data_IF_302838005846
#
_entry.id   IF_302838005846
#
_cell.length_a   1.000
_cell.length_b   1.000
_cell.length_c   1.000
_cell.angle_alpha   90.00
_cell.angle_beta   90.00
_cell.angle_gamma   90.00
#
_symmetry.space_group_name_H-M   'P 1'
#
loop_
_entity.id
_entity.type
_entity.pdbx_description
1 polymer ?
#
# COMPACT_ATOMS: atom_id res chain seq x y z
N UNK A 1 11.53 -21.78 0.29
CA UNK A 1 11.96 -20.56 -0.46
C UNK A 1 12.12 -19.71 0.75
N UNK A 2 13.15 -18.86 0.92
CA UNK A 2 13.51 -18.19 1.88
C UNK A 2 12.69 -16.47 1.97
N UNK A 3 11.85 -16.31 2.22
CA UNK A 3 10.96 -15.05 2.48
C UNK A 3 11.74 -13.75 3.00
N UNK A 4 12.32 -13.20 2.63
CA UNK A 4 12.79 -11.96 2.75
C UNK A 4 12.23 -11.02 3.40
N UNK A 5 12.21 -10.91 4.50
CA UNK A 5 11.71 -9.84 5.62
C UNK A 5 11.88 -8.53 6.05
N UNK A 6 11.58 -7.54 6.59
CA UNK A 6 11.89 -6.29 7.10
C UNK A 6 11.29 -6.26 8.47
N UNK A 7 11.74 -6.05 9.76
CA UNK A 7 11.52 -5.36 10.93
C UNK A 7 10.63 -4.10 10.83
N UNK A 8 9.39 -3.81 10.79
CA UNK A 8 9.01 -2.64 10.97
C UNK A 8 9.28 -1.66 12.28
N UNK A 9 9.39 -0.44 12.45
CA UNK A 9 9.34 0.10 14.07
C UNK A 9 8.08 -0.11 14.84
N UNK A 10 7.11 -0.88 14.56
CA UNK A 10 5.89 -1.18 15.00
C UNK A 10 6.96 -2.79 16.18
N UNK A 11 7.90 -3.43 15.62
CA UNK A 11 8.29 -4.68 15.90
C UNK A 11 8.58 -5.65 15.08
N UNK A 12 6.95 -5.80 14.25
CA UNK A 12 6.47 -6.62 13.63
C UNK A 12 7.26 -7.18 12.10
N UNK A 13 7.23 -8.43 11.72
CA UNK A 13 7.82 -8.61 10.77
C UNK A 13 7.35 -8.55 9.25
N UNK A 14 7.67 -7.85 8.17
CA UNK A 14 6.45 -7.78 7.06
C UNK A 14 7.36 -8.12 5.72
N UNK A 15 7.04 -9.37 4.77
CA UNK A 15 7.66 -9.72 3.95
C UNK A 15 7.63 -8.63 2.61
N UNK A 16 9.10 -8.39 2.10
CA UNK A 16 9.69 -7.67 1.44
C UNK A 16 8.78 -7.77 -0.38
N UNK A 17 8.21 -9.07 -0.50
CA UNK A 17 7.28 -9.18 -1.45
C UNK A 17 5.97 -9.60 -1.40
N UNK A 18 4.84 -9.06 -1.76
CA UNK A 18 3.41 -8.87 -1.91
C UNK A 18 2.49 -8.71 -2.85
N UNK A 19 1.78 -9.69 -3.30
CA UNK A 19 0.38 -9.42 -4.18
C UNK A 19 -0.50 -8.34 -4.00
N UNK A 20 -0.04 -7.22 -4.75
CA UNK A 20 -0.95 -6.57 -4.89
C UNK A 20 -2.48 -6.38 -5.83
N UNK A 21 -3.25 -6.07 -5.41
CA UNK A 21 -4.85 -6.39 -5.42
C UNK A 21 -5.55 -5.18 -6.20
N UNK A 22 -5.15 -4.57 -6.25
CA UNK A 22 -5.81 -3.26 -7.30
C UNK A 22 -5.51 -3.42 -8.26
N UNK A 23 -7.32 -3.12 -9.10
CA UNK A 23 -7.52 -3.44 -10.26
C UNK A 23 -8.42 -2.78 -10.93
N UNK A 24 -8.32 -2.09 -12.29
CA UNK A 24 -9.28 -1.23 -13.12
C UNK A 24 -9.58 -1.99 -14.61
N UNK A 25 -10.40 -2.50 -14.84
CA UNK A 25 -11.67 -3.03 -14.30
C UNK A 25 -11.37 -4.00 -13.42
N UNK A 26 -12.11 -4.07 -11.91
CA UNK A 26 -12.25 -5.34 -10.98
C UNK A 26 -12.24 -6.83 -12.00
N UNK A 27 -11.80 -7.44 -11.94
CA UNK A 27 -12.07 -8.80 -12.03
C UNK A 27 -13.17 -9.61 -11.27
N UNK A 28 -13.82 -10.76 -12.10
CA UNK A 28 -14.82 -11.32 -11.41
C UNK A 28 -14.08 -11.96 -10.47
N UNK A 29 -14.57 -12.42 -8.87
CA UNK A 29 -14.51 -12.90 -7.95
C UNK A 29 -13.69 -14.11 -7.69
N UNK A 30 -13.96 -14.64 -8.31
CA UNK A 30 -13.85 -16.22 -9.03
C UNK A 30 -12.63 -16.35 -9.32
N UNK A 31 -11.89 -15.16 -10.43
CA UNK A 31 -10.41 -15.02 -10.86
C UNK A 31 -9.98 -14.76 -9.26
N UNK A 32 -10.01 -13.56 -8.40
CA UNK A 32 -9.52 -12.61 -7.52
C UNK A 32 -8.91 -14.31 -6.82
N UNK A 33 -10.40 -14.59 -6.19
CA UNK A 33 -9.98 -16.01 -5.47
C UNK A 33 -9.09 -16.75 -5.39
N UNK A 34 -9.52 -17.68 -6.97
CA UNK A 34 -8.09 -18.60 -6.89
C UNK A 34 -6.95 -17.80 -7.35
N UNK A 35 -6.91 -16.69 -7.99
CA UNK A 35 -5.11 -16.26 -8.10
C UNK A 35 -4.47 -15.97 -6.65
N UNK A 36 -5.56 -15.49 -5.41
CA UNK A 36 -4.74 -15.28 -4.26
C UNK A 36 -4.18 -17.10 -3.53
N UNK A 37 -5.44 -18.06 -4.08
CA UNK A 37 -4.86 -18.96 -3.58
C UNK A 37 -3.48 -19.65 -4.13
N UNK A 38 -3.90 -19.45 -5.37
CA UNK A 38 -2.41 -19.95 -6.36
C UNK A 38 -0.98 -19.23 -5.75
N UNK A 39 -1.39 -17.95 -5.57
CA UNK A 39 -0.16 -16.82 -4.70
C UNK A 39 0.59 -17.44 -3.55
N UNK A 40 -0.97 -18.09 -2.54
CA UNK A 40 -0.30 -18.79 -1.17
C UNK A 40 0.20 -19.87 -1.70
N UNK A 41 -0.32 -21.02 -2.58
CA UNK A 41 1.03 -21.98 -3.45
C UNK A 41 2.22 -21.99 -3.38
N UNK A 42 2.20 -20.88 -4.32
CA UNK A 42 3.83 -20.40 -4.43
C UNK A 42 4.50 -20.00 -3.64
N UNK A 43 3.98 -19.66 -2.14
CA UNK A 43 4.80 -18.55 -1.15
C UNK A 43 4.31 -17.21 -0.91
N UNK A 44 3.59 -17.31 -1.42
CA UNK A 44 2.97 -15.18 -0.92
C UNK A 44 2.38 -15.58 0.37
N UNK A 45 3.35 -14.61 1.26
CA UNK A 45 2.83 -14.43 2.58
C UNK A 45 2.68 -12.83 2.99
N UNK A 46 2.54 -11.92 2.20
CA UNK A 46 1.77 -10.27 1.94
C UNK A 46 0.85 -10.03 0.99
N UNK A 47 -0.35 -9.95 1.29
CA UNK A 47 -1.72 -9.36 0.40
C UNK A 47 -1.53 -7.90 0.28
N UNK A 48 -1.67 -6.78 -0.05
CA UNK A 48 -2.23 -5.53 -0.40
C UNK A 48 -4.11 -5.83 -1.00
N UNK A 49 -4.72 -4.64 -0.10
CA UNK A 49 -5.90 -4.48 -0.79
C UNK A 49 -6.51 -3.40 -0.16
N UNK A 50 -7.50 -2.77 -0.23
CA UNK A 50 -8.10 -1.41 0.35
C UNK A 50 -9.53 -1.76 0.37
N UNK A 51 -10.38 -1.04 0.90
CA UNK A 51 -11.53 -1.08 1.21
C UNK A 51 -12.07 -0.76 -0.58
N UNK A 52 -11.98 0.51 -0.95
CA UNK A 52 -12.02 1.45 -2.68
C UNK A 52 -11.78 -0.06 -3.39
N UNK A 53 -10.72 -0.61 -3.48
CA UNK A 53 -10.75 -2.03 -4.50
C UNK A 53 -11.96 -2.95 -4.43
N UNK A 54 -12.72 -3.08 -3.94
CA UNK A 54 -13.90 -4.43 -3.45
C UNK A 54 -13.06 -5.52 -3.42
N UNK A 55 -11.76 -5.95 -3.30
CA UNK A 55 -11.58 -7.41 -3.44
C UNK A 55 -10.88 -7.85 -1.95
N UNK A 56 -11.39 -7.23 -0.72
CA UNK A 56 -11.43 -7.72 0.53
C UNK A 56 -12.21 -8.84 0.16
N UNK A 57 -13.75 -8.92 0.35
CA UNK A 57 -14.09 -9.75 0.54
C UNK A 57 -13.25 -11.37 -0.31
N UNK A 58 -13.20 -11.14 -1.66
CA UNK A 58 -12.51 -12.39 -2.18
C UNK A 58 -11.14 -12.82 -1.48
N UNK A 59 -10.63 -11.95 -1.15
CA UNK A 59 -9.42 -12.19 -0.11
C UNK A 59 -9.79 -12.90 0.64
N UNK A 60 -10.54 -12.15 1.86
CA UNK A 60 -10.94 -13.03 2.85
C UNK A 60 -11.17 -14.63 2.34
N UNK A 61 -12.22 -14.98 1.62
CA UNK A 61 -12.45 -16.51 1.25
C UNK A 61 -11.62 -17.39 0.96
N UNK A 62 -10.52 -16.39 0.15
CA UNK A 62 -9.11 -17.09 -0.63
C UNK A 62 -8.77 -17.61 0.82
N UNK A 63 -8.47 -16.80 1.69
CA UNK A 63 -7.65 -17.03 3.55
C UNK A 63 -8.03 -18.61 3.72
N UNK A 64 -10.08 -18.17 4.02
CA UNK A 64 -10.61 -18.89 5.00
C UNK A 64 -10.38 -20.45 3.99
N UNK A 65 -10.10 -20.38 2.36
CA UNK A 65 -10.23 -21.85 1.88
C UNK A 65 -8.73 -22.34 2.17
N UNK A 66 -7.89 -21.69 2.00
CA UNK A 66 -6.19 -21.32 1.91
C UNK A 66 -5.82 -22.16 3.41
N UNK A 67 -6.53 -21.78 4.82
CA UNK A 67 -6.21 -22.45 5.65
C UNK A 67 -7.22 -23.40 5.85
N UNK A 68 -8.55 -24.03 5.48
CA UNK A 68 -8.99 -25.41 5.45
C UNK A 68 -8.36 -26.56 4.19
N UNK A 69 -7.93 -25.94 3.45
CA UNK A 69 -6.73 -26.54 2.36
C UNK A 69 -5.78 -27.05 3.26
N UNK A 70 -5.16 -26.89 4.35
CA UNK A 70 -3.89 -26.69 4.68
C UNK A 70 -2.84 -26.22 4.38
N UNK A 71 -2.99 -25.01 3.47
CA UNK A 71 -2.03 -24.33 2.77
C UNK A 71 -0.47 -23.46 3.81
N UNK A 72 -1.25 -23.11 4.95
CA UNK A 72 -0.81 -22.58 5.79
C UNK A 72 -0.93 -23.18 7.35
N UNK A 73 -0.46 -23.08 8.10
CA UNK A 73 -0.59 -23.83 9.57
C UNK A 73 -1.62 -22.48 10.17
N UNK A 74 -1.52 -21.12 10.16
CA UNK A 74 -2.45 -20.31 10.95
C UNK A 74 -2.38 -19.08 10.03
N UNK A 75 -3.59 -18.28 10.13
CA UNK A 75 -2.94 -17.14 9.82
C UNK A 75 -2.39 -16.01 10.20
N UNK A 76 -1.60 -16.04 11.08
CA UNK A 76 -0.62 -15.72 11.67
C UNK A 76 0.81 -15.86 10.73
N UNK A 77 0.83 -16.66 9.94
CA UNK A 77 1.47 -17.01 8.62
C UNK A 77 1.55 -15.86 7.81
N UNK A 78 0.36 -15.17 7.26
CA UNK A 78 -0.34 -13.87 6.31
C UNK A 78 0.29 -12.71 7.24
N UNK A 79 0.48 -11.53 5.84
CA UNK A 79 0.81 -10.28 6.42
C UNK A 79 -0.40 -9.56 5.52
N UNK A 80 -1.49 -9.16 6.02
CA UNK A 80 -2.63 -8.66 4.76
C UNK A 80 -2.18 -7.02 5.29
N UNK A 81 -2.32 -6.64 4.53
CA UNK A 81 -2.62 -4.94 4.32
C UNK A 81 -3.71 -4.16 3.85
N UNK A 82 -5.03 -3.56 4.25
CA UNK A 82 -5.63 -2.65 3.91
C UNK A 82 -5.66 -1.39 4.35
N UNK A 83 -6.70 -0.62 3.40
CA UNK A 83 -6.65 0.85 4.00
C UNK A 83 -7.47 1.66 4.07
N UNK A 84 -7.62 2.48 4.87
CA UNK A 84 -8.93 3.74 5.08
C UNK A 84 -8.89 4.85 4.18
N UNK A 85 -9.97 4.83 3.46
CA UNK A 85 -10.79 5.35 1.86
C UNK A 85 -10.90 7.19 2.66
N UNK A 86 -10.38 7.57 1.51
CA UNK A 86 -10.60 9.36 1.89
C UNK A 86 -12.09 9.39 2.51
N UNK A 87 -13.22 8.96 2.15
CA UNK A 87 -14.87 8.68 2.73
C UNK A 87 -14.77 8.65 4.34
N UNK A 88 -13.55 7.58 4.62
CA UNK A 88 -14.31 7.61 5.73
C UNK A 88 -12.64 8.35 6.73
N UNK A 89 -11.95 9.61 5.74
CA UNK A 89 -10.57 9.81 6.93
C UNK A 89 -11.24 11.03 7.84
N UNK A 90 -12.05 10.81 8.86
CA UNK A 90 -12.50 11.13 9.67
C UNK A 90 -12.46 10.51 11.53
N UNK A 91 -11.62 11.14 12.29
CA UNK A 91 -11.66 10.57 13.37
C UNK A 91 -12.84 9.52 13.81
N UNK A 92 -14.03 9.69 14.05
CA UNK A 92 -15.43 8.81 14.54
C UNK A 92 -15.53 7.74 13.31
N UNK A 93 -14.87 7.81 12.18
CA UNK A 93 -15.15 6.88 11.14
C UNK A 93 -13.88 6.17 10.64
N UNK A 94 -12.48 6.21 11.14
CA UNK A 94 -11.86 5.28 11.21
C UNK A 94 -11.76 3.80 11.75
N UNK A 95 -12.41 3.76 12.89
CA UNK A 95 -12.48 2.58 13.94
C UNK A 95 -13.88 2.10 13.00
N UNK A 96 -15.01 2.36 13.01
CA UNK A 96 -16.17 1.72 11.72
C UNK A 96 -15.59 1.12 10.73
N UNK A 97 -14.91 1.65 9.78
CA UNK A 97 -14.33 1.41 8.68
C UNK A 97 -13.38 0.46 8.77
N UNK A 98 -12.50 0.37 9.37
CA UNK A 98 -11.73 -1.05 9.68
C UNK A 98 -12.32 -2.10 10.19
N UNK A 99 -13.42 -1.94 11.13
CA UNK A 99 -14.52 -3.36 11.71
C UNK A 99 -15.15 -3.49 10.03
N UNK A 100 -15.38 -2.74 9.18
CA UNK A 100 -16.09 -3.12 8.18
C UNK A 100 -15.31 -3.62 7.02
N UNK A 101 -14.20 -3.48 6.97
CA UNK A 101 -12.92 -4.19 6.32
C UNK A 101 -12.38 -5.52 6.75
N UNK A 102 -12.39 -5.65 8.28
CA UNK A 102 -12.46 -6.93 9.02
C UNK A 102 -13.64 -8.32 8.88
N UNK A 103 -14.79 -7.44 8.95
CA UNK A 103 -16.07 -8.14 8.22
C UNK A 103 -15.91 -8.66 6.70
N UNK A 104 -15.45 -7.78 5.99
CA UNK A 104 -15.11 -8.09 4.46
C UNK A 104 -14.37 -9.38 4.59
N UNK A 105 -13.25 -8.97 5.13
CA UNK A 105 -11.65 -10.13 5.14
C UNK A 105 -12.10 -11.49 6.01
N UNK A 106 -13.14 -11.20 6.50
CA UNK A 106 -13.38 -12.52 7.40
C UNK A 106 -11.99 -12.74 8.48
N UNK A 107 -11.55 -11.41 8.87
CA UNK A 107 -10.46 -11.36 10.02
C UNK A 107 -10.81 -10.48 11.20
N UNK A 108 -10.11 -11.01 12.29
CA UNK A 108 -9.97 -10.69 13.32
C UNK A 108 -8.91 -9.23 13.24
N UNK A 109 -7.91 -9.33 12.73
CA UNK A 109 -6.83 -8.35 12.52
C UNK A 109 -6.12 -7.93 10.93
N UNK A 110 -5.70 -7.20 10.56
CA UNK A 110 -4.68 -6.88 9.78
C UNK A 110 -3.38 -6.56 10.43
N UNK A 111 -1.99 -7.02 9.46
CA UNK A 111 -1.40 -6.69 9.84
C UNK A 111 -0.47 -5.18 9.41
N UNK A 112 -1.51 -4.79 8.91
CA UNK A 112 -1.20 -2.98 8.39
C UNK A 112 -2.58 -2.48 7.77
N UNK A 113 -2.68 -1.64 8.81
CA UNK A 113 -3.40 -0.37 8.32
C UNK A 113 -3.29 0.73 7.74
N UNK A 114 -3.77 1.60 6.85
CA UNK A 114 -3.10 3.02 6.15
C UNK A 114 -4.33 3.40 5.97
N UNK A 115 -3.76 5.08 6.03
CA UNK A 115 -4.60 5.88 5.44
C UNK A 115 -3.95 6.22 3.63
N UNK A 116 -5.30 5.70 3.05
CA UNK A 116 -5.19 5.69 1.82
C UNK A 116 -4.16 6.82 1.12
N UNK A 117 -4.90 8.08 1.23
CA UNK A 117 -4.14 9.41 0.68
C UNK A 117 -4.65 9.97 1.59
N UNK A 118 -3.78 11.26 2.07
CA UNK A 118 -3.86 12.57 2.65
C UNK A 118 -4.87 13.43 1.97
N UNK A 119 -6.03 13.16 2.34
CA UNK A 119 -7.63 13.63 1.46
C UNK A 119 -8.68 13.25 2.08
N UNK A 120 -10.05 13.80 2.67
CA UNK A 120 -11.16 13.37 2.77
C UNK A 120 -12.01 13.85 2.07
N UNK A 121 -13.13 12.67 1.52
CA UNK A 121 -14.10 13.03 0.77
C UNK A 121 -15.28 13.22 1.60
N UNK A 122 -16.67 14.06 0.61
CA UNK A 122 -17.82 13.68 1.69
C UNK A 122 -18.17 12.55 1.10
N UNK A 123 -19.25 11.54 1.81
CA UNK A 123 -19.51 10.25 1.30
C UNK A 123 -21.41 10.63 1.16
N UNK A 124 -21.64 11.53 0.02
CA UNK A 124 -23.00 11.86 -0.22
C UNK A 124 -23.48 11.10 -1.35
N UNK A 125 -22.48 9.93 -2.35
CA UNK A 125 -23.36 9.19 -3.18
C UNK A 125 -22.63 7.53 -3.56
N UNK A 126 -23.17 6.49 -3.63
CA UNK A 126 -22.69 5.51 -4.09
C UNK A 126 -21.89 5.28 -5.15
N UNK A 127 -21.21 6.22 -5.73
CA UNK A 127 -20.37 6.56 -6.84
C UNK A 127 -19.21 6.47 -6.09
N UNK A 128 -17.67 6.24 -6.46
CA UNK A 128 -16.72 6.68 -6.88
C UNK A 128 -16.05 7.43 -7.83
N UNK A 129 -17.45 8.45 -8.23
CA UNK A 129 -17.34 9.63 -8.55
C UNK A 129 -16.99 10.95 -7.79
N UNK A 130 -15.67 10.27 -7.43
CA UNK A 130 -14.86 11.87 -6.76
C UNK A 130 -15.42 13.09 -7.95
N UNK A 131 -15.92 14.21 -7.35
CA UNK A 131 -16.35 15.52 -7.75
C UNK A 131 -15.08 16.00 -6.88
N UNK A 132 -14.56 16.82 -7.38
CA UNK A 132 -13.81 18.06 -6.85
C UNK A 132 -14.07 18.80 -6.23
N UNK A 133 -15.48 18.90 -5.96
CA UNK A 133 -16.28 19.64 -5.03
C UNK A 133 -16.57 19.02 -3.55
N UNK A 134 -16.49 17.81 -3.71
CA UNK A 134 -17.09 16.93 -2.71
C UNK A 134 -15.64 17.11 -1.33
N UNK A 135 -14.22 17.54 -1.54
CA UNK A 135 -13.76 17.70 -1.32
C UNK A 135 -13.81 18.25 0.53
N UNK A 136 -12.97 17.52 1.70
CA UNK A 136 -13.64 18.30 3.00
C UNK A 136 -12.03 18.43 3.81
N UNK A 137 -11.84 19.80 4.47
CA UNK A 137 -11.15 19.72 5.46
C UNK A 137 -10.37 17.80 5.96
N UNK A 138 -9.13 17.92 5.53
CA UNK A 138 -8.76 16.57 5.98
C UNK A 138 -7.88 16.68 7.71
N UNK A 139 -8.68 16.19 8.72
CA UNK A 139 -8.07 16.66 9.73
C UNK A 139 -6.89 15.45 10.25
N UNK A 140 -6.15 15.44 9.56
CA UNK A 140 -4.72 14.97 9.79
C UNK A 140 -4.31 14.19 11.21
N UNK A 141 -4.74 14.92 12.21
CA UNK A 141 -4.09 14.64 13.68
C UNK A 141 -5.54 13.79 14.03
N UNK A 142 -6.51 13.82 13.95
CA UNK A 142 -7.83 13.34 14.71
C UNK A 142 -7.70 11.96 14.16
N UNK A 143 -7.50 12.14 12.38
CA UNK A 143 -7.58 10.72 12.21
C UNK A 143 -6.23 10.11 12.34
N UNK A 144 -5.09 10.30 13.17
CA UNK A 144 -4.06 9.56 12.99
C UNK A 144 -4.43 9.52 14.74
N UNK A 145 -5.03 9.96 15.61
CA UNK A 145 -5.48 9.33 16.92
C UNK A 145 -6.41 8.05 17.01
N UNK A 146 -7.27 8.11 15.53
CA UNK A 146 -8.38 7.68 15.36
C UNK A 146 -7.35 6.19 14.96
N UNK A 147 -6.43 6.33 14.38
CA UNK A 147 -5.09 4.88 13.57
C UNK A 147 -4.78 4.61 14.78
N UNK A 148 -4.38 5.00 15.64
CA UNK A 148 -3.81 4.75 17.08
C UNK A 148 -4.80 3.88 18.01
N UNK A 149 -6.22 4.21 17.72
CA UNK A 149 -7.00 3.29 18.28
C UNK A 149 -7.43 2.19 17.71
N UNK A 150 -7.09 2.14 16.47
CA UNK A 150 -7.05 0.82 15.83
C UNK A 150 -6.24 -0.39 16.25
N UNK A 151 -4.56 0.16 16.50
CA UNK A 151 -4.12 -0.28 16.49
C UNK A 151 -3.59 -0.41 17.83
N UNK A 152 -4.23 0.19 18.52
CA UNK A 152 -4.33 0.04 20.81
C UNK A 152 -5.75 -1.26 20.64
N UNK A 153 -6.32 -1.13 20.41
CA UNK A 153 -7.66 -2.27 20.12
C UNK A 153 -7.06 -4.09 19.44
N UNK A 154 -5.82 -3.23 19.08
CA UNK A 154 -5.25 -4.82 18.03
C UNK A 154 -6.02 -5.04 16.80
N UNK A 155 -6.33 -4.37 16.14
CA UNK A 155 -7.61 -4.51 15.24
C UNK A 155 -6.22 -4.62 14.03
N UNK A 156 -5.47 -3.33 14.09
CA UNK A 156 -4.18 -3.33 13.52
C UNK A 156 -2.73 -3.72 14.06
N UNK A 157 -1.86 -4.57 13.53
CA UNK A 157 -1.05 -4.55 14.25
C UNK A 157 0.51 -3.82 13.70
N UNK A 158 0.25 -3.02 12.63
CA UNK A 158 1.18 -1.78 12.60
C UNK A 158 -0.05 -0.82 11.59
N UNK A 159 0.19 0.35 11.91
CA UNK A 159 -0.56 1.90 11.19
C UNK A 159 0.11 2.67 10.22
N UNK A 160 -0.13 2.83 9.63
CA UNK A 160 1.01 3.42 8.43
C UNK A 160 0.02 4.26 7.54
N UNK A 161 0.84 5.01 6.45
CA UNK A 161 0.20 5.98 5.31
C UNK A 161 0.91 5.58 4.17
N UNK A 162 -0.33 6.50 3.46
CA UNK A 162 -0.10 5.76 1.68
C UNK A 162 -0.55 7.22 1.05
N UNK A 163 0.75 7.62 0.00
CA UNK A 163 0.73 8.91 -0.71
C UNK A 163 0.98 10.37 0.04
N UNK A 164 1.89 9.99 0.93
CA UNK A 164 2.30 11.20 2.28
C UNK A 164 3.93 11.55 1.79
N UNK A 165 3.75 13.26 1.45
CA UNK A 165 4.97 13.65 0.66
C UNK A 165 5.78 13.67 2.31
N UNK A 166 7.05 14.28 2.24
CA UNK A 166 8.18 14.30 3.38
C UNK A 166 7.85 15.06 4.07
N UNK A 167 7.08 16.33 3.67
CA UNK A 167 6.53 17.52 4.94
C UNK A 167 5.05 17.27 5.67
N UNK A 168 4.28 16.38 4.65
CA UNK A 168 3.33 15.83 5.33
C UNK A 168 3.32 14.59 6.24
N UNK A 169 4.70 13.90 6.16
CA UNK A 169 4.73 12.94 7.23
C UNK A 169 5.85 13.99 8.42
N UNK A 170 6.12 14.76 8.28
CA UNK A 170 7.18 15.72 9.01
C UNK A 170 5.90 15.94 9.95
N UNK A 171 5.10 16.79 9.66
CA UNK A 171 3.48 17.47 10.11
C UNK A 171 2.90 16.38 10.97
N UNK A 172 2.38 15.31 10.40
CA UNK A 172 2.07 13.87 11.06
C UNK A 172 3.27 13.47 12.71
N UNK A 173 4.32 13.58 11.97
CA UNK A 173 5.11 13.08 13.33
C UNK A 173 5.44 14.35 14.46
N UNK A 174 5.26 15.29 14.15
CA UNK A 174 5.02 15.99 15.31
C UNK A 174 3.62 15.99 16.06
N UNK A 175 2.93 15.01 15.87
CA UNK A 175 1.53 15.01 17.26
C UNK A 175 1.89 13.32 17.06
N UNK A 176 2.08 12.17 16.57
CA UNK A 176 1.64 10.97 16.47
C UNK A 176 2.48 10.75 17.97
N UNK A 177 2.09 9.57 18.15
CA UNK A 177 2.03 8.86 19.83
C UNK A 177 2.58 7.76 19.30
N UNK A 178 2.05 6.81 17.90
CA UNK A 178 2.68 6.11 17.90
C UNK A 178 2.98 6.01 16.03
N UNK A 179 4.39 6.06 16.00
CA UNK A 179 4.51 6.46 14.22
C UNK A 179 4.27 5.72 13.19
N UNK A 180 4.57 6.20 11.97
CA UNK A 180 3.30 5.17 10.90
C UNK A 180 4.97 4.37 10.65
N UNK A 181 4.67 3.14 10.95
CA UNK A 181 5.46 2.33 10.34
C UNK A 181 5.92 1.91 8.86
N UNK A 182 5.11 2.28 8.22
CA UNK A 182 4.88 2.27 6.97
C UNK A 182 4.46 3.56 5.69
N UNK A 183 5.49 4.11 4.79
CA UNK A 183 4.75 4.77 3.62
C UNK A 183 4.72 4.41 2.73
N UNK A 184 3.27 3.73 1.92
CA UNK A 184 3.25 3.33 0.35
C UNK A 184 2.93 3.85 -0.33
N UNK A 185 3.80 4.01 -1.56
CA UNK A 185 4.35 5.65 -2.35
C UNK A 185 3.96 4.38 -3.89
N UNK A 186 4.00 5.36 -4.72
CA UNK A 186 4.39 4.74 -6.26
C UNK A 186 6.36 4.91 -6.22
N UNK A 187 6.39 4.03 -6.59
CA UNK A 187 7.77 3.90 -6.67
C UNK A 187 8.50 2.85 -7.78
N UNK A 188 9.29 3.42 -8.65
CA UNK A 188 9.82 2.11 -9.80
C UNK A 188 10.94 3.19 -10.54
N UNK A 189 11.85 2.45 -11.25
CA UNK A 189 13.19 3.10 -11.64
C UNK A 189 13.18 4.85 -12.42
N UNK A 190 11.60 5.04 -13.27
CA UNK A 190 11.18 5.98 -13.50
C UNK A 190 10.58 7.68 -12.30
N UNK A 191 10.21 6.91 -11.02
CA UNK A 191 10.36 7.55 -10.01
C UNK A 191 10.49 7.15 -8.81
N UNK A 192 12.00 7.55 -8.43
CA UNK A 192 12.39 6.81 -7.71
C UNK A 192 12.94 6.89 -6.06
N UNK A 193 11.57 8.10 -5.61
CA UNK A 193 11.17 8.99 -4.41
C UNK A 193 12.96 8.31 -3.41
N UNK A 194 13.93 9.16 -4.03
CA UNK A 194 15.20 9.37 -3.34
C UNK A 194 14.95 10.57 -1.83
N UNK A 195 14.63 11.48 -2.31
CA UNK A 195 14.06 12.43 -1.11
C UNK A 195 13.17 12.05 0.18
N UNK A 196 11.87 11.13 -0.59
CA UNK A 196 11.47 10.51 -0.05
C UNK A 196 11.54 9.11 1.22
N UNK A 197 12.74 8.34 0.49
CA UNK A 197 13.09 7.49 0.81
C UNK A 197 14.50 7.42 2.32
N UNK A 198 14.83 8.34 1.75
CA UNK A 198 16.11 9.34 2.50
C UNK A 198 15.70 9.69 3.76
N UNK A 199 14.83 10.66 3.81
CA UNK A 199 13.46 10.97 5.27
C UNK A 199 12.68 9.69 5.53
N UNK A 200 12.20 8.71 5.67
CA UNK A 200 11.73 7.56 5.72
C UNK A 200 12.71 7.07 6.34
N UNK A 201 13.88 6.71 5.76
CA UNK A 201 15.16 5.72 6.73
C UNK A 201 15.56 6.67 7.42
N UNK A 202 15.16 7.81 7.71
CA UNK A 202 15.75 8.68 8.91
C UNK A 202 14.95 8.26 10.40
N UNK A 203 13.26 8.84 9.77
CA UNK A 203 12.90 8.24 10.98
C UNK A 203 12.52 6.88 10.94
N UNK A 204 12.81 6.15 10.47
CA UNK A 204 12.50 4.85 10.91
C UNK A 204 11.07 4.34 10.41
N UNK A 205 10.86 4.99 8.91
CA UNK A 205 9.65 4.27 8.64
C UNK A 205 9.95 3.80 6.99
N UNK A 206 9.00 2.29 7.51
CA UNK A 206 9.88 1.17 6.09
C UNK A 206 8.78 2.06 4.52
N UNK A 207 9.59 1.98 3.80
CA UNK A 207 8.51 2.39 1.93
C UNK A 207 7.99 1.19 1.87
N UNK A 208 7.28 1.27 1.58
CA UNK A 208 6.33 -0.29 0.28
C UNK A 208 5.87 0.39 -0.87
N UNK A 209 6.51 0.09 -2.05
CA UNK A 209 6.74 0.13 -3.18
C UNK A 209 5.18 0.15 -3.99
N UNK A 210 4.09 0.92 -4.31
CA UNK A 210 2.85 -0.05 -4.88
C UNK A 210 3.50 0.82 -6.94
N UNK A 211 2.64 0.20 -7.16
CA UNK A 211 3.07 0.31 -9.22
C UNK A 211 4.39 0.01 -9.55
N UNK A 212 5.19 -0.93 -8.97
CA UNK A 212 6.70 -1.51 -9.04
C UNK A 212 7.09 -1.27 -10.17
N UNK A 213 6.40 -1.19 -11.50
CA UNK A 213 6.58 -2.08 -12.63
C UNK A 213 6.52 -0.47 -13.59
N UNK A 214 6.29 0.59 -12.93
CA UNK A 214 6.37 1.92 -14.08
C UNK A 214 5.46 1.82 -15.31
N UNK A 215 4.56 1.00 -15.12
CA UNK A 215 3.59 1.18 -16.46
C UNK A 215 3.86 0.24 -17.73
N UNK A 216 2.77 0.47 -18.95
CA UNK A 216 3.35 -0.22 -20.27
C UNK A 216 4.76 -0.02 -20.76
N UNK A 217 5.18 -1.50 -20.97
CA UNK A 217 6.78 -1.41 -21.56
C UNK A 217 7.70 -2.08 -20.99
N UNK A 218 7.83 -1.42 -19.49
CA UNK A 218 8.93 -1.44 -18.43
C UNK A 218 9.62 -3.03 -18.12
N UNK A 219 10.58 -2.83 -18.15
CA UNK A 219 11.46 -4.74 -17.66
C UNK A 219 11.06 -4.93 -16.41
N UNK A 220 9.96 -5.92 -16.48
CA UNK A 220 9.15 -6.20 -15.37
C UNK A 220 10.17 -6.45 -14.12
N UNK A 221 11.02 -7.44 -14.54
CA UNK A 221 12.11 -8.17 -13.37
C UNK A 221 13.05 -7.24 -12.87
N UNK A 222 13.48 -6.51 -13.91
CA UNK A 222 14.53 -5.56 -13.50
C UNK A 222 14.05 -4.26 -12.27
N UNK A 223 12.59 -4.19 -12.69
CA UNK A 223 11.90 -3.28 -11.77
C UNK A 223 11.65 -3.31 -10.21
N UNK A 224 11.40 -4.95 -10.48
CA UNK A 224 11.02 -5.11 -9.31
C UNK A 224 12.28 -5.31 -8.06
N UNK A 225 13.12 -5.87 -9.05
CA UNK A 225 14.93 -6.41 -8.18
C UNK A 225 15.18 -4.96 -8.01
N UNK A 226 15.33 -3.68 -8.75
CA UNK A 226 15.74 -2.40 -8.19
C UNK A 226 15.00 -2.02 -7.19
N UNK A 227 13.92 -2.19 -6.75
CA UNK A 227 12.99 -1.76 -5.72
C UNK A 227 13.65 -2.21 -4.41
N UNK A 228 14.30 -3.72 -4.66
CA UNK A 228 14.57 -4.53 -3.57
C UNK A 228 15.72 -4.30 -3.01
N UNK A 229 16.65 -3.70 -4.22
CA UNK A 229 18.01 -3.74 -4.07
C UNK A 229 18.44 -1.71 -3.24
N UNK A 230 17.03 -1.06 -2.95
CA UNK A 230 16.60 -0.04 -2.52
C UNK A 230 15.92 0.06 -1.24
N UNK A 231 15.48 -1.38 -0.87
CA UNK A 231 15.75 -1.55 0.57
C UNK A 231 14.06 -1.37 0.79
N UNK A 232 13.51 -1.36 -0.36
CA UNK A 232 11.76 -1.11 0.10
C UNK A 232 11.28 -2.70 -0.46
N UNK A 233 10.06 -2.65 0.48
CA UNK A 233 8.97 -3.75 0.03
C UNK A 233 8.51 -3.68 -1.30
N UNK A 234 7.33 -4.41 -2.31
CA UNK A 234 7.28 -4.37 -3.75
C UNK A 234 6.05 -4.95 -2.99
N UNK A 235 4.57 -4.65 -4.07
CA UNK A 235 3.43 -4.88 -4.18
C UNK A 235 2.80 -4.77 -5.69
N UNK A 236 3.85 -5.95 -6.42
CA UNK A 236 3.40 -6.48 -7.83
C UNK A 236 1.83 -7.28 -7.60
N UNK A 237 0.79 -6.36 -8.63
CA UNK A 237 -0.27 -6.53 -8.91
C UNK A 237 -0.31 -8.32 -10.14
N UNK A 238 -0.91 -9.20 -9.77
CA UNK A 238 -0.86 -10.12 -10.75
C UNK A 238 -2.25 -11.11 -10.62
N UNK A 239 -2.83 -11.14 -11.43
CA UNK A 239 -4.20 -12.49 -11.30
C UNK A 239 -3.74 -13.55 -11.82
N UNK A 240 -2.60 -13.40 -12.76
CA UNK A 240 -1.37 -14.63 -13.47
C UNK A 240 -0.72 -15.51 -12.78
N UNK A 241 -1.14 -16.81 -12.55
CA UNK A 241 -0.17 -17.79 -12.43
C UNK A 241 1.33 -17.79 -12.63
N UNK A 242 1.48 -17.59 -13.92
CA UNK A 242 3.03 -17.87 -14.49
C UNK A 242 3.81 -16.54 -13.69
N UNK A 243 3.05 -14.88 -13.91
CA UNK A 243 3.31 -13.83 -13.69
C UNK A 243 3.62 -13.74 -11.97
N UNK A 244 2.88 -14.47 -11.62
CA UNK A 244 2.93 -14.63 -9.25
C UNK A 244 4.16 -15.60 -9.50
N UNK A 245 4.44 -16.32 -10.43
CA UNK A 245 5.59 -17.17 -9.80
C UNK A 245 6.94 -16.53 -10.53
N UNK A 246 7.28 -15.75 -11.76
CA UNK A 246 8.23 -15.17 -11.80
C UNK A 246 8.69 -13.81 -11.34
N UNK A 247 7.84 -12.94 -10.85
CA UNK A 247 7.63 -12.00 -9.10
C UNK A 247 8.62 -12.70 -8.19
N UNK A 248 8.55 -14.03 -7.83
CA UNK A 248 9.38 -14.47 -6.99
C UNK A 248 10.61 -14.67 -7.30
N UNK A 249 11.13 -15.07 -8.88
CA UNK A 249 12.08 -15.28 -8.95
C UNK A 249 13.27 -14.35 -9.25
N UNK A 250 12.87 -13.25 -8.49
CA UNK A 250 14.02 -11.72 -7.77
C UNK A 250 14.63 -11.81 -7.16
N UNK A 251 14.67 -12.73 -6.10
CA UNK A 251 15.72 -13.26 -4.77
C UNK A 251 17.28 -13.86 -4.86
N UNK A 252 17.14 -14.12 -6.58
CA UNK A 252 18.32 -14.78 -6.62
C UNK A 252 19.33 -14.91 -7.72
N UNK A 253 19.07 -13.33 -7.80
CA UNK A 253 20.13 -12.56 -8.02
C UNK A 253 20.03 -10.80 -7.80
N UNK A 254 21.21 -9.69 -8.61
CA UNK A 254 21.49 -8.57 -7.97
C UNK A 254 21.32 -7.79 -9.09
N UNK A 255 21.25 -6.42 -8.98
CA UNK A 255 21.17 -6.01 -10.42
C UNK A 255 23.38 -5.09 -10.25
N UNK A 256 23.85 -5.54 -11.20
CA UNK A 256 25.46 -4.80 -11.18
C UNK A 256 25.30 -3.65 -10.63
N UNK A 257 26.16 -2.84 -10.09
CA UNK A 257 26.56 -1.61 -9.52
C UNK A 257 26.47 -0.06 -11.05
N UNK A 258 27.22 -1.18 -12.19
CA UNK A 258 27.09 -0.05 -13.76
C UNK A 258 25.00 -0.17 -14.01
N UNK A 259 24.59 -0.90 -13.69
CA UNK A 259 22.93 -1.44 -14.03
C UNK A 259 22.99 -0.19 -12.97
N UNK A 260 22.87 -0.24 -12.01
CA UNK A 260 22.29 0.67 -10.85
C UNK A 260 22.41 2.11 -11.24
N UNK A 261 23.71 2.26 -11.73
CA UNK A 261 24.04 3.49 -12.06
C UNK A 261 23.26 4.01 -12.78
N UNK A 262 23.43 3.18 -14.16
CA UNK A 262 22.05 3.54 -15.49
C UNK A 262 20.86 3.68 -14.86
N UNK A 263 20.25 3.13 -14.28
CA UNK A 263 19.16 3.69 -13.53
C UNK A 263 18.65 4.67 -12.68
N UNK A 264 19.96 5.41 -12.17
CA UNK A 264 19.80 6.10 -11.40
C UNK A 264 19.67 7.66 -12.17
N UNK A 265 19.99 7.43 -13.43
CA UNK A 265 20.09 8.66 -14.18
C UNK A 265 18.81 8.55 -15.02
N UNK A 266 17.85 8.07 -15.00
CA UNK A 266 16.80 7.80 -16.22
C UNK A 266 15.67 9.39 -15.09
N UNK A 267 15.21 9.45 -16.60
CA UNK A 267 13.96 10.74 -16.19
C UNK A 267 13.02 10.53 -15.11
N UNK A 268 12.99 11.33 -14.42
CA UNK A 268 12.06 11.16 -13.05
C UNK A 268 10.64 12.17 -13.47
N UNK A 269 9.83 11.06 -13.38
CA UNK A 269 8.43 11.50 -13.43
C UNK A 269 6.72 10.39 -13.06
N UNK A 270 6.35 11.11 -12.40
CA UNK A 270 5.25 10.65 -11.71
C UNK A 270 4.03 9.73 -12.54
N UNK A 271 3.90 9.11 -12.19
CA UNK A 271 2.49 8.42 -13.56
C UNK A 271 1.35 8.42 -12.36
N UNK A 272 1.04 8.01 -11.31
CA UNK A 272 -0.37 8.53 -10.71
C UNK A 272 -0.22 10.24 -9.72
N UNK A 273 -1.08 10.89 -10.37
CA UNK A 273 -0.68 12.63 -10.22
C UNK A 273 -1.68 12.91 -9.47
N UNK A 274 -3.02 11.92 -9.34
CA UNK A 274 -3.64 12.33 -8.52
C UNK A 274 -4.46 13.35 -9.07
N UNK A 275 -4.63 13.99 -10.23
CA UNK A 275 -4.98 15.29 -10.36
C UNK A 275 -6.49 15.26 -10.89
N UNK A 276 -7.41 14.25 -10.35
CA UNK A 276 -8.96 14.12 -9.68
C UNK A 276 -8.55 15.08 -8.91
N UNK A 277 -7.88 15.06 -7.54
CA UNK A 277 -8.33 16.12 -6.47
C UNK A 277 -7.69 17.71 -6.33
N UNK A 278 -7.10 17.62 -7.81
CA UNK A 278 -6.83 19.37 -7.71
C UNK A 278 -7.69 20.15 -9.10
N UNK A 279 -8.16 21.85 -7.86
CA UNK A 279 -9.23 22.50 -8.67
C UNK A 279 -8.37 23.91 -8.14
N UNK A 280 -8.91 24.47 -9.42
CA UNK A 280 -8.08 26.18 -8.74
C UNK A 280 -8.84 26.54 -7.56
N UNK A 281 -10.16 26.41 -7.80
CA UNK A 281 -10.89 26.70 -6.11
C UNK A 281 -11.26 25.61 -5.21
N UNK A 282 -10.45 24.70 -5.25
CA UNK A 282 -10.29 23.63 -4.53
C UNK A 282 -9.19 23.68 -3.26
N UNK A 283 -9.25 22.33 -2.10
CA UNK A 283 -7.97 22.43 -1.17
C UNK A 283 -6.84 21.98 -1.97
N UNK A 284 -6.54 21.42 -2.80
CA UNK A 284 -5.37 21.24 -3.40
C UNK A 284 -5.23 22.48 -4.90
N UNK A 285 -4.69 23.10 -4.98
CA UNK A 285 -4.92 24.33 -6.31
C UNK A 285 -3.76 23.73 -7.39
N UNK A 286 -2.94 22.71 -7.23
CA UNK A 286 -2.06 22.56 -7.96
C UNK A 286 -1.89 21.06 -7.60
N UNK A 287 -0.95 20.37 -8.60
CA UNK A 287 -0.22 19.22 -8.34
C UNK A 287 1.25 18.69 -7.80
N UNK A 288 1.62 20.15 -7.54
CA UNK A 288 2.85 20.90 -6.77
C UNK A 288 1.88 21.11 -5.15
N UNK A 289 0.74 21.73 -4.87
CA UNK A 289 0.44 21.73 -3.73
C UNK A 289 0.08 20.42 -3.07
N UNK A 290 -1.05 19.47 -3.95
CA UNK A 290 -0.82 18.19 -3.68
C UNK A 290 0.21 17.51 -3.05
N UNK A 291 1.34 17.67 -3.93
CA UNK A 291 2.68 16.72 -3.13
C UNK A 291 4.16 17.44 -2.64
N UNK A 292 3.40 18.94 -2.55
CA UNK A 292 4.36 19.31 -1.95
C UNK A 292 5.69 19.53 -2.67
N UNK A 293 5.61 19.91 -3.70
CA UNK A 293 6.67 19.93 -4.81
C UNK A 293 7.23 18.71 -4.83
N UNK A 294 7.18 17.53 -4.72
CA UNK A 294 7.74 16.33 -5.05
C UNK A 294 6.85 15.73 -5.98
N UNK A 295 6.89 16.31 -7.28
CA UNK A 295 6.14 15.75 -8.69
C UNK A 295 7.18 15.93 -10.02
#
# INVERSE_FOLDING_TARGET
>A
MIHETIVLNSGHKMPLLGMGTAADPLPPSELLESSVISAIELGYRHFDTAAVYQSEQPLGRAISEALRRGLMANRGELFITTKLWCGHAHPDLVVPALRLSLEALELDYVDLYLIHFPARFNLTEKSFNEKKDDLLPFDMEGTWQAMEKCYELGLAKSIGVSNFSCKKLSKLLDSAIVPPAVNQVEMHPLWQQKKLRDFCAEKGIHVSAYSPLGGKGAKWGICLRWALEHGVSIIPKSFNKERLKENMEIFDWELSKEELQKMSTLPQNRIFTAEYLVSEDGLFKSLSDLWDDEI
#
